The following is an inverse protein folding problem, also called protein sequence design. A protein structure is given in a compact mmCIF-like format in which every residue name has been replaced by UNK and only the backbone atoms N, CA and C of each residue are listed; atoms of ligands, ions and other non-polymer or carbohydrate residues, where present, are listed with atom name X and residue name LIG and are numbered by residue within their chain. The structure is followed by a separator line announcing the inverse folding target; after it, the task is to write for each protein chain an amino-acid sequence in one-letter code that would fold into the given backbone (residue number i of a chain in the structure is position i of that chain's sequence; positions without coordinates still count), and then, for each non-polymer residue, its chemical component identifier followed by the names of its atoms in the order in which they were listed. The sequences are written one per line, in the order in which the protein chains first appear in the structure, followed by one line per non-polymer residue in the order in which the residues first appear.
data_IF_772813245629
#
_entry.id   IF_772813245629
#
_cell.length_a   1.000
_cell.length_b   1.000
_cell.length_c   1.000
_cell.angle_alpha   90.00
_cell.angle_beta   90.00
_cell.angle_gamma   90.00
#
_symmetry.space_group_name_H-M   'P 1'
#
loop_
_entity.id
_entity.type
_entity.pdbx_description
1 polymer ?
#
# COMPACT_ATOMS: atom_id res chain seq x y z
N UNK A 1 -18.72 10.24 -10.67
CA UNK A 1 -17.12 10.57 -10.89
C UNK A 1 -16.82 11.33 -9.25
N UNK A 2 -15.68 11.32 -8.93
CA UNK A 2 -14.84 12.10 -7.85
C UNK A 2 -13.98 11.67 -7.41
N UNK A 3 -13.26 12.03 -6.15
CA UNK A 3 -11.63 11.37 -5.58
C UNK A 3 -12.44 10.56 -4.64
N UNK A 4 -10.96 9.69 -3.96
CA UNK A 4 -10.42 8.98 -2.97
C UNK A 4 -11.75 9.54 -1.73
N UNK A 5 -11.69 10.82 -1.40
CA UNK A 5 -12.45 10.89 0.02
C UNK A 5 -13.46 10.83 -0.36
N UNK A 6 -14.12 11.28 -1.90
CA UNK A 6 -15.48 11.90 -1.79
C UNK A 6 -15.84 10.45 -1.99
N UNK A 7 -15.10 8.93 -2.15
CA UNK A 7 -15.45 7.79 -2.59
C UNK A 7 -15.78 7.81 -0.54
N UNK A 8 -14.64 7.27 -0.01
CA UNK A 8 -14.58 7.05 1.72
C UNK A 8 -16.40 7.80 1.88
N UNK A 9 -15.99 9.60 2.40
CA UNK A 9 -17.28 9.92 2.47
C UNK A 9 -18.80 9.30 2.16
N UNK A 10 -18.85 9.08 1.15
CA UNK A 10 -20.35 7.98 1.03
C UNK A 10 -21.05 6.82 0.70
N UNK A 11 -19.32 6.10 0.95
CA UNK A 11 -19.13 4.69 1.04
C UNK A 11 -20.36 4.07 2.09
N UNK A 12 -21.38 3.39 2.06
CA UNK A 12 -22.22 2.49 2.70
C UNK A 12 -22.31 1.27 3.09
N UNK A 13 -21.34 0.47 2.15
CA UNK A 13 -21.43 -1.15 1.45
C UNK A 13 -21.24 -1.47 3.36
N UNK A 14 -21.89 -2.94 3.64
CA UNK A 14 -21.50 -3.08 4.63
C UNK A 14 -19.80 -3.35 4.95
N UNK A 15 -19.64 -3.03 6.34
CA UNK A 15 -18.10 -3.30 6.60
C UNK A 15 -17.34 -4.17 6.68
N UNK A 16 -18.20 -5.65 6.68
CA UNK A 16 -17.80 -6.64 6.36
C UNK A 16 -17.66 -7.32 5.22
N UNK A 17 -18.08 -6.74 3.93
CA UNK A 17 -17.99 -7.13 2.68
C UNK A 17 -16.44 -6.93 1.95
N UNK A 18 -15.98 -7.73 1.00
CA UNK A 18 -14.57 -7.29 0.20
C UNK A 18 -14.31 -6.23 -0.15
N UNK A 19 -13.16 -5.65 0.67
CA UNK A 19 -12.92 -3.91 -0.15
C UNK A 19 -12.99 -3.75 -1.48
N UNK A 20 -13.54 -3.03 -2.14
CA UNK A 20 -13.28 -2.57 -3.79
C UNK A 20 -11.55 -1.74 -4.13
N UNK A 21 -11.68 -1.29 -4.83
CA UNK A 21 -10.16 -0.98 -5.23
C UNK A 21 -10.16 0.39 -4.36
N UNK A 22 -11.24 1.15 -5.00
CA UNK A 22 -11.98 2.46 -4.08
C UNK A 22 -11.46 2.32 -2.82
N UNK A 23 -12.02 1.46 -1.89
CA UNK A 23 -11.78 1.35 -0.68
C UNK A 23 -10.59 0.72 -0.37
N UNK A 24 -9.59 -0.10 -1.09
CA UNK A 24 -8.45 -0.21 -0.87
C UNK A 24 -7.45 1.09 -0.48
N UNK A 25 -7.68 1.84 -1.69
CA UNK A 25 -6.86 3.26 -1.96
C UNK A 25 -7.51 4.09 -0.92
N UNK A 26 -8.63 4.36 -0.15
CA UNK A 26 -9.27 5.00 0.65
C UNK A 26 -8.36 4.36 2.11
N UNK A 27 -7.88 2.82 2.25
CA UNK A 27 -7.27 2.79 3.18
C UNK A 27 -5.85 3.11 3.70
N UNK A 28 -5.62 2.76 2.14
CA UNK A 28 -4.24 3.03 1.84
C UNK A 28 -3.71 4.92 2.33
N UNK A 29 -4.61 5.78 1.79
CA UNK A 29 -4.90 6.63 1.99
C UNK A 29 -4.55 7.01 3.96
N UNK A 30 -5.43 6.50 4.29
CA UNK A 30 -6.02 6.69 5.56
C UNK A 30 -4.65 5.98 6.63
N UNK A 31 -3.93 5.33 6.07
CA UNK A 31 -2.74 4.78 6.45
C UNK A 31 -1.54 5.47 6.44
N UNK A 32 -1.94 6.96 6.02
CA UNK A 32 -0.69 7.85 6.09
C UNK A 32 -0.64 8.15 7.14
N UNK A 33 -1.38 8.43 7.80
CA UNK A 33 -1.61 8.92 9.66
C UNK A 33 -0.37 8.03 10.52
N UNK A 34 0.19 9.17 11.68
CA UNK A 34 0.79 8.05 12.15
C UNK A 34 0.55 7.68 13.45
N UNK A 35 -0.49 6.70 13.53
CA UNK A 35 -1.60 6.19 14.22
C UNK A 35 -0.44 4.89 15.24
N UNK A 36 1.02 4.75 14.46
CA UNK A 36 1.35 4.02 15.56
C UNK A 36 2.00 4.93 17.09
N UNK A 37 2.08 6.27 17.05
CA UNK A 37 1.90 7.22 18.08
C UNK A 37 0.84 7.19 19.32
N UNK A 38 -0.17 5.83 18.83
CA UNK A 38 -1.16 6.12 19.69
C UNK A 38 -0.93 4.41 20.18
N UNK A 39 -0.72 4.54 21.41
CA UNK A 39 -0.06 3.15 22.33
C UNK A 39 -1.73 2.16 21.90
N UNK A 40 -3.41 2.57 22.56
CA UNK A 40 -4.37 1.92 21.71
C UNK A 40 -4.33 0.97 20.68
N UNK A 41 -4.13 1.68 19.47
CA UNK A 41 -3.44 1.08 17.93
C UNK A 41 -2.64 0.38 17.82
N UNK A 42 -1.49 0.07 18.74
CA UNK A 42 -0.47 -1.36 18.71
C UNK A 42 -0.74 -2.24 19.36
N UNK A 43 -1.62 -2.08 20.03
CA UNK A 43 -2.16 -3.66 20.92
C UNK A 43 -3.56 -4.59 19.88
N UNK A 44 -3.88 -5.74 20.13
CA UNK A 44 -4.95 -6.75 19.23
C UNK A 44 -6.34 -5.80 19.65
N UNK A 45 -6.62 -5.24 20.81
CA UNK A 45 -8.10 -4.67 20.60
C UNK A 45 -8.60 -3.26 20.21
N UNK A 46 -7.41 -2.51 19.81
CA UNK A 46 -7.06 -1.79 18.85
C UNK A 46 -8.23 -0.51 18.83
N UNK A 47 -8.67 0.43 17.99
CA UNK A 47 -9.66 1.24 18.02
C UNK A 47 -10.62 1.23 16.59
N UNK A 48 -11.19 1.84 16.74
CA UNK A 48 -12.62 2.03 15.81
C UNK A 48 -11.89 3.11 14.71
N UNK A 49 -12.10 3.33 13.87
CA UNK A 49 -11.74 4.29 12.65
C UNK A 49 -12.73 5.30 12.89
N UNK A 50 -14.02 5.43 13.76
CA UNK A 50 -15.03 6.55 14.23
C UNK A 50 -14.03 7.04 15.13
N UNK A 51 -13.57 6.30 16.04
CA UNK A 51 -13.02 7.10 17.72
C UNK A 51 -11.05 7.95 17.36
N UNK A 52 -11.08 6.83 16.28
CA UNK A 52 -10.10 7.80 15.51
C UNK A 52 -10.51 9.12 14.98
N UNK A 53 -11.44 9.35 14.21
CA UNK A 53 -11.88 10.62 14.39
C UNK A 53 -12.01 11.51 14.99
N UNK A 54 -12.09 11.18 16.02
CA UNK A 54 -12.24 12.38 17.43
C UNK A 54 -10.96 12.67 17.62
N UNK A 55 -9.97 11.99 17.10
CA UNK A 55 -8.55 12.96 17.16
C UNK A 55 -7.61 13.54 16.02
N UNK A 56 -8.93 13.73 14.90
CA UNK A 56 -8.37 14.42 13.59
C UNK A 56 -7.89 15.66 13.71
N UNK A 57 -8.11 16.65 14.65
CA UNK A 57 -7.71 17.51 15.11
C UNK A 57 -5.79 17.70 15.71
N UNK A 58 -5.90 16.44 16.22
CA UNK A 58 -4.35 16.14 16.29
C UNK A 58 -3.28 16.41 15.66
N UNK A 59 -2.52 17.32 16.05
CA UNK A 59 -1.69 17.81 14.28
C UNK A 59 -0.31 16.68 14.70
N UNK A 60 -0.18 15.93 15.98
CA UNK A 60 0.93 14.67 15.39
C UNK A 60 0.54 13.37 14.69
N UNK A 61 -0.69 13.43 14.69
CA UNK A 61 -0.94 12.33 13.86
C UNK A 61 -0.56 12.70 12.31
N UNK A 62 -0.12 13.59 11.71
CA UNK A 62 0.36 14.13 10.19
C UNK A 62 1.78 14.81 10.15
N UNK A 63 2.41 14.20 11.70
CA UNK A 63 3.85 14.66 11.44
C UNK A 63 4.47 14.46 10.13
N UNK A 64 4.29 13.00 9.77
CA UNK A 64 5.75 12.95 8.67
C UNK A 64 4.44 12.56 7.07
N UNK A 65 3.02 12.58 7.65
CA UNK A 65 2.35 12.74 6.09
C UNK A 65 3.12 13.62 5.60
N UNK A 66 2.91 13.42 3.97
CA UNK A 66 3.26 14.27 2.75
C UNK A 66 2.14 15.12 2.20
N UNK A 67 0.66 14.77 2.73
CA UNK A 67 -0.41 15.25 2.42
C UNK A 67 -1.12 15.71 3.82
N UNK A 68 -1.03 16.44 5.11
CA UNK A 68 -1.40 16.54 6.27
C UNK A 68 -3.04 16.93 5.93
N UNK A 69 -3.30 18.04 5.50
CA UNK A 69 -4.77 18.56 5.32
C UNK A 69 -5.25 17.25 4.22
N UNK A 70 -5.35 17.01 3.75
CA UNK A 70 -5.57 16.01 2.65
C UNK A 70 -5.87 14.59 3.78
N UNK A 71 -4.97 14.36 4.31
CA UNK A 71 -5.23 12.94 5.05
C UNK A 71 -5.99 13.20 6.47
N UNK A 72 -5.49 14.83 7.10
CA UNK A 72 -6.96 14.85 8.11
C UNK A 72 -8.22 14.72 7.21
N UNK A 73 -8.25 15.04 6.30
CA UNK A 73 -10.13 15.32 5.05
C UNK A 73 -10.07 13.48 5.38
N UNK A 74 -9.37 12.57 5.06
CA UNK A 74 -9.52 11.03 4.55
C UNK A 74 -10.13 10.30 6.23
N UNK A 75 -9.14 10.98 7.02
CA UNK A 75 -9.62 10.41 8.47
C UNK A 75 -10.88 10.86 8.51
N UNK A 76 -11.78 12.27 9.00
CA UNK A 76 -12.98 12.80 9.04
C UNK A 76 -14.08 11.71 7.96
N UNK A 77 -13.63 11.74 6.94
CA UNK A 77 -14.37 11.28 6.12
C UNK A 77 -14.87 9.61 6.09
N UNK A 78 -13.73 8.99 6.42
CA UNK A 78 -13.74 7.63 6.69
C UNK A 78 -14.52 7.10 8.21
N UNK A 79 -14.12 8.29 9.06
CA UNK A 79 -14.08 8.19 11.16
C UNK A 79 -15.96 8.23 10.58
N UNK A 80 -16.65 8.73 9.77
CA UNK A 80 -18.38 8.99 9.50
C UNK A 80 -19.13 8.20 8.62
N UNK A 81 -18.00 7.46 7.86
CA UNK A 81 -18.85 6.38 6.84
C UNK A 81 -19.43 4.92 7.54
N UNK A 82 -20.25 4.91 7.07
CA UNK A 82 -21.09 3.41 7.25
C UNK A 82 -20.24 2.22 7.07
N UNK A 83 -19.18 2.26 6.25
CA UNK A 83 -18.31 1.54 5.56
C UNK A 83 -16.81 1.62 6.02
N UNK A 84 -16.34 2.70 6.63
CA UNK A 84 -14.84 2.50 7.06
C UNK A 84 -14.99 2.73 9.04
N UNK A 85 -15.95 3.60 9.59
CA UNK A 85 -15.98 3.70 10.78
C UNK A 85 -15.87 2.60 11.41
N UNK A 86 -17.11 1.45 11.69
CA UNK A 86 -17.34 0.35 12.40
C UNK A 86 -15.30 -0.42 12.40
N UNK A 87 -14.44 -0.04 10.83
CA UNK A 87 -13.25 -0.80 11.11
C UNK A 87 -12.72 -0.76 12.59
N UNK A 88 -11.89 -1.43 13.16
CA UNK A 88 -10.84 -1.82 14.13
C UNK A 88 -9.76 -1.68 13.41
N UNK A 89 -8.63 -0.51 13.77
CA UNK A 89 -7.52 -0.35 13.54
C UNK A 89 -6.41 -1.24 14.89
N UNK A 90 -5.78 -1.92 14.31
CA UNK A 90 -4.74 -2.54 15.59
C UNK A 90 -3.44 -3.00 14.90
N UNK A 91 -2.49 -3.28 15.91
CA UNK A 91 -1.33 -3.51 15.24
C UNK A 91 -0.66 -2.50 14.49
N UNK A 92 -0.46 -1.08 14.95
CA UNK A 92 -0.48 -0.23 13.89
C UNK A 92 1.21 -0.26 14.47
N UNK A 93 2.21 -0.05 13.64
CA UNK A 93 3.70 -0.15 13.65
C UNK A 93 4.56 0.81 13.04
N UNK A 94 5.26 2.12 13.43
CA UNK A 94 5.81 2.78 12.55
C UNK A 94 7.06 3.33 13.02
N UNK A 95 8.09 2.65 12.45
CA UNK A 95 9.64 2.53 12.58
C UNK A 95 10.47 3.35 12.05
N UNK A 96 11.47 3.91 12.28
CA UNK A 96 12.20 4.82 11.76
C UNK A 96 13.49 4.49 12.21
N UNK A 97 14.43 3.89 11.33
CA UNK A 97 15.76 3.77 11.41
C UNK A 97 17.08 4.24 10.30
N UNK A 98 17.88 4.87 11.03
CA UNK A 98 19.05 5.36 10.38
C UNK A 98 20.04 4.24 10.12
N UNK A 99 20.35 3.06 10.96
CA UNK A 99 20.90 2.13 11.03
C UNK A 99 20.37 0.78 11.73
N UNK A 100 19.86 -0.56 10.91
CA UNK A 100 19.86 -0.48 9.45
C UNK A 100 19.13 0.61 8.78
N UNK A 101 19.44 1.90 7.81
CA UNK A 101 18.33 2.17 6.71
C UNK A 101 16.99 1.81 6.70
N UNK A 102 16.06 1.92 7.56
CA UNK A 102 14.99 1.44 6.80
C UNK A 102 13.53 2.53 7.68
N UNK A 103 12.06 3.04 6.71
CA UNK A 103 10.94 3.38 7.09
C UNK A 103 10.45 2.04 7.32
N UNK A 104 9.76 1.87 7.89
CA UNK A 104 8.25 0.74 7.71
C UNK A 104 7.51 0.88 8.53
N UNK A 105 6.17 1.12 8.36
CA UNK A 105 5.04 1.42 8.44
C UNK A 105 3.88 0.51 8.13
N UNK A 106 2.99 -0.21 9.07
CA UNK A 106 1.65 -0.95 8.70
C UNK A 106 1.00 -0.94 9.65
N UNK A 107 -0.34 -1.30 9.04
CA UNK A 107 -1.36 -1.43 10.08
C UNK A 107 -2.45 -2.54 9.73
N UNK A 108 -3.54 -3.05 11.03
CA UNK A 108 -4.05 -4.41 10.49
C UNK A 108 -5.34 -3.82 10.74
N UNK A 109 -6.85 -3.58 9.93
CA UNK A 109 -7.81 -3.28 9.87
C UNK A 109 -9.00 -4.01 9.95
N UNK A 110 -9.11 -4.79 11.20
CA UNK A 110 -10.50 -5.67 10.81
C UNK A 110 -12.01 -5.13 11.13
N UNK A 111 -12.50 -6.36 10.25
CA UNK A 111 -13.96 -6.08 10.28
C UNK A 111 -14.74 -6.06 11.69
N UNK A 112 -16.25 -6.01 11.35
CA UNK A 112 -17.41 -6.66 12.61
C UNK A 112 -16.99 -8.09 12.27
N UNK A 113 -17.13 -8.74 12.94
CA UNK A 113 -17.18 -9.96 12.82
C UNK A 113 -16.48 -11.01 13.56
N UNK A 114 -15.50 -10.67 14.24
CA UNK A 114 -14.38 -11.78 14.93
C UNK A 114 -13.26 -12.34 13.97
N UNK A 115 -12.32 -13.31 14.52
CA UNK A 115 -11.62 -14.29 13.84
C UNK A 115 -11.91 -14.75 12.51
N UNK A 116 -12.96 -15.17 12.09
CA UNK A 116 -13.47 -15.76 10.60
C UNK A 116 -13.50 -14.77 9.52
N UNK A 117 -13.91 -13.05 10.16
CA UNK A 117 -14.35 -11.82 9.11
C UNK A 117 -12.77 -11.05 8.11
N UNK A 118 -13.32 -10.45 7.53
CA UNK A 118 -12.06 -9.78 6.87
C UNK A 118 -11.53 -9.33 7.86
N UNK A 119 -10.00 -9.42 7.01
CA UNK A 119 -8.79 -8.42 7.62
C UNK A 119 -8.20 -7.57 6.37
N UNK A 120 -8.27 -6.70 6.80
CA UNK A 120 -7.03 -5.62 5.39
C UNK A 120 -5.98 -5.66 6.34
N UNK A 121 -4.12 -5.73 5.96
CA UNK A 121 -3.05 -5.31 5.71
C UNK A 121 -2.98 -4.31 5.11
N UNK A 122 -2.59 -3.11 5.88
CA UNK A 122 -1.82 -1.67 4.73
C UNK A 122 -0.57 -1.29 5.32
N UNK A 123 0.13 -1.28 4.03
CA UNK A 123 1.29 -0.91 4.34
C UNK A 123 1.67 0.68 3.43
N UNK A 124 2.11 1.21 4.00
CA UNK A 124 2.42 2.70 4.45
C UNK A 124 3.74 2.92 3.38
N UNK A 125 3.36 3.97 2.40
CA UNK A 125 4.03 4.27 1.89
C UNK A 125 5.69 5.19 2.27
N UNK A 126 5.80 5.91 1.19
CA UNK A 126 6.70 7.11 1.41
C UNK A 126 6.26 7.81 2.31
N UNK A 127 6.76 8.55 3.26
CA UNK A 127 6.80 9.71 3.91
C UNK A 127 7.57 11.24 4.02
N UNK A 128 7.73 12.04 4.71
CA UNK A 128 8.09 13.30 4.78
C UNK A 128 10.01 12.86 5.46
N UNK A 129 9.71 11.74 5.72
CA UNK A 129 11.11 11.24 6.99
C UNK A 129 12.13 11.27 5.97
N UNK A 130 13.95 11.37 5.91
CA UNK A 130 15.00 11.63 4.95
C UNK A 130 14.91 9.74 4.85
N UNK A 131 14.47 9.18 6.23
CA UNK A 131 14.92 7.74 5.69
C UNK A 131 13.76 7.03 5.01
N UNK A 132 12.52 7.45 4.43
CA UNK A 132 12.01 6.92 3.29
C UNK A 132 12.63 7.29 2.43
N UNK A 133 12.82 8.57 1.89
CA UNK A 133 13.32 8.73 0.38
C UNK A 133 14.48 8.07 0.53
N UNK A 134 15.39 7.95 1.41
CA UNK A 134 16.66 7.06 0.81
C UNK A 134 16.49 5.48 1.42
N UNK A 135 15.71 5.15 1.88
CA UNK A 135 15.37 3.91 1.26
C UNK A 135 14.99 3.16 0.40
N UNK A 136 13.93 4.23 -0.46
CA UNK A 136 13.33 4.46 -1.70
C UNK A 136 14.50 4.22 -2.87
N UNK A 137 15.29 5.61 -2.99
CA UNK A 137 16.10 5.24 -3.70
C UNK A 137 17.27 4.42 -3.33
N UNK A 138 17.57 3.11 -1.91
CA UNK A 138 18.03 2.10 -2.52
C UNK A 138 17.73 1.17 -2.99
N UNK A 139 16.20 1.19 -3.23
CA UNK A 139 15.95 0.06 -4.01
C UNK A 139 16.63 -0.43 -5.62
N UNK A 140 17.05 1.27 -5.79
CA UNK A 140 17.64 0.35 -7.45
C UNK A 140 19.04 0.47 -6.78
N UNK A 141 19.30 -0.44 -5.58
CA UNK A 141 20.75 -0.74 -4.91
C UNK A 141 21.19 -2.13 -4.61
N UNK A 142 19.79 -1.92 -3.90
CA UNK A 142 19.88 -3.39 -3.42
C UNK A 142 18.60 -4.33 -2.93
N UNK A 143 18.65 -5.39 -2.32
CA UNK A 143 17.17 -6.10 -2.46
C UNK A 143 17.48 -7.69 -1.91
N UNK A 144 16.55 -8.18 -0.59
CA UNK A 144 15.55 -6.90 -0.08
C UNK A 144 16.32 -6.39 0.82
N UNK A 145 15.25 -5.20 1.12
CA UNK A 145 16.03 -4.27 1.63
C UNK A 145 15.36 -4.43 3.22
N UNK A 146 15.34 -3.74 4.57
CA UNK A 146 15.01 -3.83 5.88
C UNK A 146 13.50 -3.86 5.78
N UNK A 147 13.36 -2.63 5.34
CA UNK A 147 11.44 -2.54 4.92
C UNK A 147 10.57 -3.71 4.32
N UNK A 148 11.49 -4.74 3.57
CA UNK A 148 10.97 -5.85 2.57
C UNK A 148 11.03 -6.73 3.79
N UNK A 149 11.44 -7.52 4.56
CA UNK A 149 11.89 -8.14 5.76
C UNK A 149 10.84 -7.80 6.41
N UNK A 150 10.37 -6.89 7.28
CA UNK A 150 9.57 -5.98 7.87
C UNK A 150 8.43 -6.45 7.61
N UNK A 151 7.64 -6.20 6.72
CA UNK A 151 6.62 -6.13 5.45
C UNK A 151 6.09 -7.70 5.45
N UNK A 152 7.60 -8.93 5.13
CA UNK A 152 7.01 -9.79 4.97
C UNK A 152 6.81 -10.64 6.31
N UNK A 153 6.99 -10.10 7.40
CA UNK A 153 7.06 -10.47 8.79
C UNK A 153 5.86 -9.98 9.47
N UNK A 154 5.16 -8.89 9.13
CA UNK A 154 4.32 -8.13 9.49
C UNK A 154 3.06 -9.19 8.73
N UNK A 155 2.71 -9.67 7.77
CA UNK A 155 1.84 -10.11 6.97
C UNK A 155 1.71 -11.62 7.53
N UNK A 156 2.80 -12.35 7.47
CA UNK A 156 3.00 -13.17 7.98
C UNK A 156 2.02 -13.76 10.38
N UNK A 157 2.42 -12.57 10.72
CA UNK A 157 1.87 -11.99 11.73
C UNK A 157 0.63 -12.35 11.83
N UNK A 158 -0.08 -11.35 10.76
CA UNK A 158 -1.29 -11.23 10.73
C UNK A 158 -2.09 -12.35 10.48
N UNK A 159 -1.38 -13.21 9.57
CA UNK A 159 -2.33 -14.60 8.98
C UNK A 159 -2.22 -15.45 9.59
N UNK A 160 -1.24 -15.53 10.37
CA UNK A 160 -1.35 -16.65 11.71
C UNK A 160 -2.61 -15.99 12.82
N UNK A 161 -2.59 -15.19 13.08
CA UNK A 161 -3.65 -14.78 13.96
C UNK A 161 -5.38 -14.64 13.71
N UNK A 162 -5.30 -14.13 11.88
CA UNK A 162 -6.63 -14.09 11.31
C UNK A 162 -6.78 -14.88 10.37
N UNK A 163 -7.24 -15.89 10.31
CA UNK A 163 -8.10 -16.91 9.20
C UNK A 163 -8.63 -17.08 8.55
N UNK A 164 -9.05 -15.74 8.49
CA UNK A 164 -10.45 -15.18 7.30
C UNK A 164 -9.85 -14.78 6.31
N UNK A 165 -10.66 -14.07 5.67
CA UNK A 165 -9.94 -13.31 4.40
C UNK A 165 -9.24 -12.39 4.70
N UNK A 166 -8.28 -12.04 4.06
CA UNK A 166 -7.03 -11.62 4.47
C UNK A 166 -6.76 -10.96 3.05
N UNK A 167 -6.66 -9.48 3.05
CA UNK A 167 -6.17 -8.13 2.15
C UNK A 167 -5.25 -7.77 2.66
N UNK A 168 -4.16 -7.75 1.54
CA UNK A 168 -2.65 -6.87 1.44
C UNK A 168 -2.99 -5.76 0.73
N UNK A 169 -3.02 -4.81 1.49
CA UNK A 169 -2.75 -3.56 0.25
C UNK A 169 -1.45 -2.62 0.68
N UNK A 170 -1.24 -1.70 -0.25
CA UNK A 170 0.02 -0.30 -0.28
C UNK A 170 -0.23 0.59 -1.63
N UNK A 171 -0.07 1.74 -1.29
CA UNK A 171 0.17 2.48 -2.55
C UNK A 171 1.88 3.04 -2.59
N UNK A 172 2.20 3.13 -3.62
CA UNK A 172 3.57 3.75 -3.91
C UNK A 172 4.71 2.77 -3.54
N UNK A 173 5.44 3.00 -2.66
CA UNK A 173 6.37 1.79 -1.32
C UNK A 173 5.71 0.69 -1.07
N UNK A 174 4.57 1.57 -0.57
CA UNK A 174 3.80 0.64 0.56
C UNK A 174 3.25 -0.83 -0.31
N UNK A 175 2.88 -0.74 -1.65
CA UNK A 175 2.65 -1.45 -2.98
C UNK A 175 3.57 -2.39 -2.82
N UNK A 176 4.95 -2.01 -3.17
CA UNK A 176 6.01 -2.74 -3.24
C UNK A 176 6.45 -3.92 -2.02
N UNK A 177 6.43 -3.47 -0.92
CA UNK A 177 6.18 -3.68 0.45
C UNK A 177 4.99 -5.12 0.41
N UNK A 178 3.79 -4.44 -0.32
CA UNK A 178 2.61 -5.61 0.00
C UNK A 178 3.18 -6.91 -1.52
N UNK A 179 3.06 -6.78 -2.58
CA UNK A 179 4.04 -7.35 -3.41
C UNK A 179 4.94 -8.55 -2.55
N UNK A 180 5.97 -8.05 -1.98
CA UNK A 180 6.92 -8.69 -1.53
C UNK A 180 6.57 -9.40 -0.50
N UNK A 181 6.16 -8.98 0.80
CA UNK A 181 5.34 -9.43 1.65
C UNK A 181 4.13 -10.75 1.33
N UNK A 182 3.51 -10.37 0.37
CA UNK A 182 2.75 -11.45 -0.25
C UNK A 182 3.09 -12.77 -0.90
N UNK A 183 4.56 -12.76 -1.71
CA UNK A 183 4.98 -13.25 -2.71
C UNK A 183 5.61 -14.05 -1.31
N UNK A 184 6.49 -13.86 -0.41
CA UNK A 184 6.85 -14.09 1.06
C UNK A 184 5.72 -15.60 1.63
N UNK A 185 4.60 -14.58 1.78
CA UNK A 185 3.84 -15.28 2.06
C UNK A 185 3.56 -16.63 2.09
N UNK A 186 3.10 -16.86 0.20
CA UNK A 186 2.50 -17.85 0.17
C UNK A 186 3.67 -18.61 -0.59
N UNK A 187 4.60 -18.26 -0.79
CA UNK A 187 5.79 -19.03 -0.36
C UNK A 187 6.14 -20.35 0.52
N UNK A 188 6.19 -19.64 1.49
CA UNK A 188 6.14 -20.36 2.79
C UNK A 188 4.95 -21.14 3.53
N UNK A 189 3.31 -20.31 2.86
CA UNK A 189 2.23 -21.15 3.37
C UNK A 189 1.15 -21.05 1.92
N UNK A 190 1.79 -21.82 0.99
CA UNK A 190 0.88 -22.22 -0.39
C UNK A 190 -0.70 -21.87 -0.03
N UNK A 191 -0.96 -22.69 1.27
CA UNK A 191 -2.31 -22.99 1.48
C UNK A 191 -3.29 -21.60 1.82
N UNK A 192 -2.65 -20.65 1.49
CA UNK A 192 -3.48 -19.75 1.84
C UNK A 192 -3.43 -18.72 1.01
N UNK A 193 -3.17 -18.97 -0.52
CA UNK A 193 -3.50 -18.61 -1.90
C UNK A 193 -5.05 -18.31 -1.60
N UNK A 194 -6.32 -19.46 -1.48
CA UNK A 194 -7.12 -19.04 -2.17
C UNK A 194 -8.01 -17.51 -1.07
N UNK A 195 -7.63 -17.58 0.42
CA UNK A 195 -8.24 -16.76 0.76
C UNK A 195 -7.66 -15.35 1.17
N UNK A 196 -6.34 -15.07 0.03
CA UNK A 196 -5.49 -13.84 0.87
C UNK A 196 -5.84 -13.07 -0.92
N UNK A 197 -5.94 -11.52 -0.97
CA UNK A 197 -5.88 -10.64 -2.12
C UNK A 197 -5.35 -10.05 -1.89
N UNK A 198 -4.61 -9.31 -3.07
CA UNK A 198 -3.55 -8.09 -3.16
C UNK A 198 -4.16 -6.76 -4.01
N UNK A 199 -4.04 -5.72 -3.38
CA UNK A 199 -4.13 -4.45 -4.28
C UNK A 199 -2.75 -3.31 -3.98
N UNK A 200 -2.18 -3.84 -5.14
CA UNK A 200 -1.02 -2.61 -5.52
C UNK A 200 -1.41 -1.87 -5.91
N UNK A 201 -1.01 -0.40 -5.63
CA UNK A 201 -1.18 0.73 -6.11
C UNK A 201 -0.15 1.62 -6.26
N UNK A 202 -0.13 2.12 -7.76
CA UNK A 202 0.67 2.08 -8.61
C UNK A 202 2.53 2.35 -7.56
N UNK A 203 2.60 1.00 -7.34
CA UNK A 203 4.27 0.75 -6.92
C UNK A 203 5.34 0.56 -7.52
N UNK A 204 6.26 0.74 -7.08
CA UNK A 204 7.78 0.63 -7.88
C UNK A 204 7.99 -0.89 -8.34
N UNK A 205 8.55 -1.02 -9.26
CA UNK A 205 9.38 -2.41 -9.39
C UNK A 205 9.71 -3.54 -8.91
N UNK A 206 10.60 -4.43 -9.25
CA UNK A 206 11.52 -4.78 -8.71
C UNK A 206 13.09 -5.50 -9.22
N UNK A 207 14.13 -5.55 -8.96
CA UNK A 207 14.54 -6.30 -9.82
C UNK A 207 14.64 -7.26 -10.86
N UNK A 208 14.95 -6.91 -12.39
CA UNK A 208 14.43 -8.00 -13.52
C UNK A 208 15.02 -9.26 -12.63
N UNK A 209 16.40 -10.08 -12.70
CA UNK A 209 16.46 -10.95 -11.99
C UNK A 209 15.06 -11.75 -11.22
N UNK A 210 14.76 -11.59 -10.11
CA UNK A 210 13.73 -11.75 -9.48
C UNK A 210 12.39 -11.86 -9.63
N UNK A 211 11.90 -11.01 -10.55
CA UNK A 211 10.74 -10.98 -11.49
C UNK A 211 11.15 -12.40 -12.17
N UNK A 212 11.97 -12.39 -12.92
CA UNK A 212 12.10 -13.26 -13.85
C UNK A 212 12.64 -14.80 -13.21
N UNK A 213 12.83 -14.98 -12.15
CA UNK A 213 13.31 -16.09 -11.11
C UNK A 213 11.90 -16.73 -10.90
N UNK A 214 10.52 -16.24 -11.03
CA UNK A 214 9.52 -16.16 -10.52
C UNK A 214 8.58 -16.43 -9.18
N UNK A 215 9.57 -15.54 -8.59
CA UNK A 215 9.21 -15.27 -6.77
C UNK A 215 7.92 -14.52 -6.42
N UNK A 216 7.37 -13.62 -7.81
CA UNK A 216 5.76 -13.08 -7.43
C UNK A 216 4.82 -14.10 -8.44
N UNK A 217 5.05 -15.46 -8.90
CA UNK A 217 3.86 -16.21 -9.52
C UNK A 217 3.06 -16.52 -8.66
N UNK A 218 3.10 -16.76 -7.62
CA UNK A 218 2.34 -16.81 -6.42
C UNK A 218 1.42 -16.09 -6.34
N UNK A 219 1.31 -14.31 -6.24
CA UNK A 219 0.91 -12.93 -6.59
C UNK A 219 -0.54 -13.36 -7.59
N UNK A 220 0.04 -14.20 -8.82
CA UNK A 220 -0.87 -13.60 -10.12
C UNK A 220 -2.34 -13.50 -10.06
N UNK A 221 -2.69 -14.99 -9.23
CA UNK A 221 -4.13 -14.82 -8.97
C UNK A 221 -4.95 -13.95 -8.00
N UNK A 222 -4.35 -13.68 -7.12
CA UNK A 222 -4.90 -12.83 -5.75
C UNK A 222 -4.69 -10.81 -5.97
N UNK A 223 -3.55 -10.72 -7.18
CA UNK A 223 -3.24 -9.75 -7.30
C UNK A 223 -3.94 -8.25 -8.39
N UNK A 224 -4.56 -7.47 -7.78
CA UNK A 224 -5.19 -6.45 -8.57
C UNK A 224 -4.18 -5.40 -8.61
N UNK A 225 -3.38 -5.29 -9.69
CA UNK A 225 -2.30 -4.22 -9.79
C UNK A 225 -3.04 -2.92 -10.46
N UNK A 226 -2.64 -2.06 -9.83
CA UNK A 226 -3.21 -0.44 -10.82
C UNK A 226 -2.00 0.69 -10.60
N UNK A 227 -2.20 0.95 -11.78
CA UNK A 227 -0.89 2.21 -12.20
C UNK A 227 -1.32 3.72 -12.65
N UNK A 228 -0.83 4.26 -12.66
CA UNK A 228 -0.73 5.59 -13.37
C UNK A 228 0.05 5.70 -14.76
N UNK A 229 -0.22 6.16 -15.86
CA UNK A 229 0.08 6.53 -16.92
C UNK A 229 1.02 7.84 -16.95
N UNK A 230 2.58 7.48 -16.78
CA UNK A 230 3.58 8.35 -16.65
C UNK A 230 4.03 8.81 -15.19
N UNK A 231 3.61 8.12 -14.22
CA UNK A 231 3.95 8.33 -13.09
C UNK A 231 5.25 7.29 -12.85
N UNK A 232 6.21 8.18 -12.29
CA UNK A 232 7.77 8.16 -12.32
C UNK A 232 8.05 7.17 -11.64
N UNK A 233 7.55 6.75 -10.63
CA UNK A 233 7.70 5.41 -9.54
C UNK A 233 7.40 4.07 -10.52
N UNK A 234 6.35 4.19 -11.22
CA UNK A 234 6.25 2.48 -11.93
C UNK A 234 7.23 2.66 -13.29
N UNK A 235 8.15 3.02 -13.44
CA UNK A 235 9.07 2.92 -14.74
C UNK A 235 10.28 3.05 -14.40
N UNK A 236 10.92 2.96 -13.05
CA UNK A 236 12.32 2.64 -12.86
C UNK A 236 12.41 1.35 -12.36
N UNK A 237 11.83 -0.06 -12.80
CA UNK A 237 11.88 -1.05 -12.52
C UNK A 237 11.40 -2.61 -13.10
N UNK A 238 11.29 -3.05 -12.80
CA UNK A 238 10.88 -4.62 -13.84
C UNK A 238 9.60 -5.23 -12.85
N UNK A 239 8.34 -5.28 -13.72
CA UNK A 239 7.42 -5.32 -12.57
C UNK A 239 6.74 -7.02 -12.58
N UNK A 240 6.01 -7.27 -11.34
CA UNK A 240 5.69 -8.42 -11.10
C UNK A 240 4.56 -9.29 -11.68
N UNK A 241 3.99 -8.21 -12.54
CA UNK A 241 2.92 -9.14 -13.77
C UNK A 241 2.21 -7.70 -14.53
N UNK A 242 0.84 -7.78 -14.81
CA UNK A 242 0.26 -6.89 -15.65
C UNK A 242 -0.52 -6.15 -14.64
N UNK A 243 -0.54 -4.95 -14.85
CA UNK A 243 -1.32 -3.91 -14.22
C UNK A 243 -2.13 -3.47 -15.05
N UNK A 244 -3.60 -2.55 -14.97
CA UNK A 244 -4.27 -1.55 -15.23
C UNK A 244 -3.84 0.05 -14.96
N UNK A 245 -3.87 0.42 -16.23
CA UNK A 245 -4.04 1.67 -16.27
C UNK A 245 -4.93 2.73 -15.20
N UNK A 246 -5.49 3.54 -14.67
CA UNK A 246 -6.16 4.36 -14.50
C UNK A 246 -5.97 5.69 -14.40
N UNK A 247 -7.31 6.89 -14.64
CA UNK A 247 -6.87 8.54 -14.64
C UNK A 247 -6.65 9.04 -13.14
N UNK A 248 -6.01 9.72 -13.38
CA UNK A 248 -5.78 10.89 -12.73
C UNK A 248 -6.27 12.13 -13.14
N UNK A 249 -6.69 12.84 -11.87
CA UNK A 249 -6.82 14.58 -12.42
C UNK A 249 -5.74 15.46 -12.28
N UNK A 250 -4.52 14.86 -11.96
CA UNK A 250 -3.02 15.41 -12.09
C UNK A 250 -2.81 14.91 -13.17
N UNK A 251 -1.58 15.44 -14.29
CA UNK A 251 -1.06 14.44 -15.35
C UNK A 251 0.28 14.50 -14.67
N UNK A 252 1.39 13.43 -15.70
CA UNK A 252 2.44 12.67 -15.09
C UNK A 252 2.82 12.81 -13.81
N UNK A 253 4.26 13.12 -13.43
CA UNK A 253 4.21 12.62 -11.96
C UNK A 253 3.67 12.37 -11.03
N UNK A 254 3.07 13.96 -11.30
CA UNK A 254 1.47 14.68 -9.81
C UNK A 254 0.88 13.40 -10.02
N UNK A 255 0.99 12.94 -11.12
CA UNK A 255 -0.37 11.81 -10.82
C UNK A 255 -0.51 10.67 -10.28
N UNK A 256 0.77 10.46 -9.66
CA UNK A 256 0.77 9.68 -8.45
C UNK A 256 0.12 9.81 -7.11
N UNK A 257 -0.18 10.94 -6.83
CA UNK A 257 -0.72 11.53 -5.67
C UNK A 257 -2.19 10.73 -5.49
N UNK A 258 -2.60 9.90 -4.67
CA UNK A 258 -3.58 9.14 -4.67
C UNK A 258 -5.02 9.41 -4.08
N UNK A 259 -4.51 11.66 -4.10
CA UNK A 259 -5.94 12.19 -3.52
C UNK A 259 -6.66 12.65 -4.67
N UNK A 260 -5.88 12.31 -6.14
CA UNK A 260 -6.19 13.03 -7.66
C UNK A 260 -6.78 11.98 -8.28
N UNK A 261 -6.54 10.58 -8.00
CA UNK A 261 -7.06 9.59 -8.92
C UNK A 261 -8.98 9.34 -8.73
N UNK A 262 -8.95 9.22 -10.10
CA UNK A 262 -10.53 9.16 -10.55
C UNK A 262 -11.17 8.06 -10.20
N UNK A 263 -12.29 8.51 -9.16
CA UNK A 263 -13.78 6.96 -9.07
C UNK A 263 -14.45 7.01 -8.84
N UNK A 264 -15.23 6.04 -9.17
CA UNK A 264 -16.65 5.96 -9.67
C UNK A 264 -16.50 4.77 -9.73
N UNK A 265 -18.23 4.64 -8.63
CA UNK A 265 -19.05 3.44 -8.66
C UNK A 265 -17.98 2.48 -7.59
N UNK A 266 -16.92 2.79 -6.70
CA UNK A 266 -15.62 1.87 -6.23
C UNK A 266 -14.97 1.07 -6.96
N UNK A 267 -14.83 1.51 -8.25
CA UNK A 267 -13.17 1.61 -8.89
C UNK A 267 -12.87 2.92 -9.70
N UNK A 268 -12.01 2.39 -10.28
CA UNK A 268 -10.70 3.88 -10.87
C UNK A 268 -11.71 3.57 -12.14
N UNK A 269 -11.45 5.02 -12.85
CA UNK A 269 -11.51 5.34 -13.99
C UNK A 269 -10.36 4.95 -15.16
N UNK A 270 -10.88 4.40 -15.88
CA UNK A 270 -9.66 3.56 -17.05
C UNK A 270 -9.24 4.48 -17.75
N UNK A 271 -7.65 4.51 -17.76
CA UNK A 271 -6.43 5.30 -18.55
C UNK A 271 -5.90 4.26 -19.45
N UNK A 272 -5.79 5.15 -20.78
CA UNK A 272 -4.82 4.35 -21.87
C UNK A 272 -3.27 4.13 -21.23
N UNK A 273 -2.90 2.87 -21.67
CA UNK A 273 -1.21 2.98 -21.11
C UNK A 273 -0.78 3.75 -21.88
N UNK A 274 0.86 4.16 -21.11
CA UNK A 274 1.32 5.64 -21.81
C UNK A 274 2.01 5.06 -22.87
N UNK A 275 1.97 6.01 -23.69
CA UNK A 275 2.86 6.08 -24.95
C UNK A 275 4.12 5.90 -24.84
N UNK A 276 4.89 5.95 -26.12
CA UNK A 276 6.45 5.62 -26.28
C UNK A 276 7.53 6.15 -25.39
N UNK A 277 6.94 7.84 -24.61
CA UNK A 277 7.97 8.71 -24.36
C UNK A 277 8.52 8.02 -22.86
N UNK A 278 7.40 7.74 -22.02
CA UNK A 278 7.50 7.12 -20.50
C UNK A 278 8.61 5.98 -20.91
N UNK A 279 8.65 5.00 -21.69
CA UNK A 279 8.76 3.63 -21.86
C UNK A 279 10.31 3.78 -21.93
N UNK A 280 11.18 5.03 -22.97
CA UNK A 280 12.04 4.86 -23.34
C UNK A 280 13.07 5.82 -22.20
N UNK A 281 12.44 6.37 -21.66
CA UNK A 281 12.51 7.12 -20.14
C UNK A 281 13.25 5.54 -19.60
N UNK A 282 12.38 4.38 -18.94
CA UNK A 282 12.66 3.59 -18.27
C UNK A 282 13.76 2.06 -19.46
N UNK A 283 13.23 2.40 -20.28
CA UNK A 283 14.68 2.00 -21.02
C UNK A 283 16.28 2.70 -21.06
N UNK A 284 16.43 3.51 -20.71
CA UNK A 284 17.50 4.76 -20.14
C UNK A 284 17.50 4.19 -18.73
N UNK A 285 17.08 4.20 -17.75
CA UNK A 285 17.33 3.74 -16.47
C UNK A 285 17.78 2.47 -16.49
N UNK A 286 16.84 1.24 -16.93
CA UNK A 286 16.83 -0.35 -17.52
C UNK A 286 19.15 0.26 -17.90
N UNK A 287 19.28 0.93 -18.62
CA UNK A 287 20.79 0.49 -18.92
C UNK A 287 21.70 1.19 -18.22
N UNK A 288 21.15 2.11 -17.52
CA UNK A 288 22.13 2.31 -16.43
C UNK A 288 22.36 2.01 -15.08
N UNK A 289 21.22 0.78 -15.18
CA UNK A 289 21.45 -0.21 -14.05
C UNK A 289 21.71 -0.96 -14.07
N UNK A 290 21.97 -1.50 -15.54
CA UNK A 290 22.93 -2.58 -15.84
C UNK A 290 24.17 -2.30 -16.09
N UNK A 291 24.84 -1.37 -15.59
CA UNK A 291 26.02 -0.75 -15.21
C UNK A 291 26.57 -0.90 -13.86
N UNK A 292 25.02 -0.83 -12.99
CA UNK A 292 25.63 -0.99 -11.83
C UNK A 292 24.24 -2.01 -11.05
N UNK A 293 24.98 -3.79 -10.98
CA UNK A 293 23.86 -4.28 -10.77
C UNK A 293 23.03 -4.19 -9.78
N UNK A 294 21.78 -4.23 -9.58
CA UNK A 294 21.31 -4.27 -8.08
C UNK A 294 21.83 -5.88 -7.12
N UNK A 295 22.42 -5.43 -6.16
CA UNK A 295 22.79 -6.41 -4.85
C UNK A 295 21.69 -7.00 -4.33
N UNK A 296 21.74 -8.40 -5.13
CA UNK A 296 20.28 -9.08 -4.59
C UNK A 296 20.94 -10.56 -3.62
N UNK A 297 21.03 -10.47 -2.13
CA UNK A 297 21.65 -11.53 -1.00
C UNK A 297 20.86 -12.22 -1.07
N UNK A 298 19.33 -12.60 -0.10
CA UNK A 298 18.63 -13.68 0.39
C UNK A 298 16.98 -12.81 -0.26
N UNK A 299 16.43 -13.46 -1.46
CA UNK A 299 15.15 -12.84 -1.13
C UNK A 299 14.19 -13.08 -0.64
#
# INVERSE_FOLDING_TARGET
MGNVIDHARRADTDPSAPPSPADALALCCLAQCDFGALGAVRGADGMQVADLGALAQSRFLYRHSLHPRLDRRMLVAAASSPRFAPLTCAHAVDRWSARPLSQFSALTLRTPGGAGSPTMVVFRGTDRSWQGWAEDAAMGLSFPLPGHRAAARYLAFVAERHPGPLFVMGHSKGGNLAEYALASLLRARPRDAERVRLFSLDAPGFPAPLVRAGFFEANAAPASRVRIPGSWVSVLLDQPGPARFVRSGLPGPMGHDPYTWVVEDGDFVPAPAPGLVPRAVGAAVDRALRVRPIRITRP
#
